data_IF_065902671183
#
_entry.id   IF_065902671183
#
_cell.length_a   1.000
_cell.length_b   1.000
_cell.length_c   1.000
_cell.angle_alpha   90.00
_cell.angle_beta   90.00
_cell.angle_gamma   90.00
#
_symmetry.space_group_name_H-M   'P 1'
#
loop_
_entity.id
_entity.type
_entity.pdbx_description
1 polymer ?
#
# COMPACT_ATOMS: atom_id res chain seq x y z
N UNK A 1 12.92 50.80 -35.08
CA UNK A 1 12.69 50.84 -33.59
C UNK A 1 13.24 49.60 -33.21
N UNK A 2 13.91 50.28 -31.85
CA UNK A 2 14.45 48.58 -30.90
C UNK A 2 13.27 48.54 -30.39
N UNK A 3 13.24 46.69 -30.38
CA UNK A 3 12.44 46.42 -30.08
C UNK A 3 12.95 46.42 -28.40
N UNK A 4 11.78 47.05 -27.17
CA UNK A 4 12.08 46.67 -25.83
C UNK A 4 11.86 45.08 -25.28
N UNK A 5 12.83 44.54 -24.55
CA UNK A 5 12.52 42.95 -24.04
C UNK A 5 12.11 43.41 -23.13
N UNK A 6 11.61 42.93 -22.08
CA UNK A 6 11.04 42.97 -20.52
C UNK A 6 12.06 42.64 -19.78
N UNK A 7 12.41 42.84 -18.73
CA UNK A 7 13.74 42.47 -17.81
C UNK A 7 13.28 41.31 -17.47
N UNK A 8 14.26 40.49 -17.04
CA UNK A 8 14.05 39.27 -16.45
C UNK A 8 13.13 39.32 -15.34
N UNK A 9 12.33 38.79 -15.08
CA UNK A 9 11.38 38.99 -13.80
C UNK A 9 12.28 38.09 -12.38
N UNK A 10 12.61 39.37 -11.43
CA UNK A 10 13.08 39.08 -9.90
C UNK A 10 12.73 37.69 -9.84
N UNK A 11 13.27 37.00 -9.77
CA UNK A 11 13.46 35.41 -8.96
C UNK A 11 12.80 36.01 -6.90
N UNK A 12 11.85 34.71 -7.02
CA UNK A 12 11.45 35.11 -5.34
C UNK A 12 12.34 34.90 -4.59
N UNK A 13 13.23 34.31 -4.66
CA UNK A 13 14.73 34.01 -3.61
C UNK A 13 15.03 35.32 -3.59
N UNK A 14 14.78 36.44 -4.20
CA UNK A 14 15.61 37.73 -3.91
C UNK A 14 14.70 38.69 -2.44
N UNK A 15 13.43 38.08 -2.23
CA UNK A 15 13.05 38.86 -1.73
C UNK A 15 13.16 38.85 -0.22
N UNK A 16 14.26 37.63 -0.13
CA UNK A 16 14.95 37.32 1.83
C UNK A 16 15.71 37.68 1.83
N UNK A 17 16.79 39.00 0.52
CA UNK A 17 18.11 39.57 0.75
C UNK A 17 17.90 41.00 0.88
N UNK A 18 18.94 42.24 1.02
CA UNK A 18 18.94 42.89 0.91
C UNK A 18 19.98 43.66 0.13
N UNK A 19 19.90 44.11 -0.84
CA UNK A 19 20.93 45.09 -1.85
C UNK A 19 21.95 46.31 -0.61
N UNK A 20 23.11 45.59 -0.60
CA UNK A 20 24.17 46.51 -0.17
C UNK A 20 24.23 47.33 -1.33
N UNK A 21 25.63 48.75 -0.89
CA UNK A 21 26.38 49.74 -1.27
C UNK A 21 27.00 48.99 -2.21
N UNK A 22 27.45 47.53 -1.52
CA UNK A 22 28.16 46.70 -2.98
C UNK A 22 27.80 46.07 -4.17
N UNK A 23 28.15 46.79 -5.29
CA UNK A 23 27.38 46.60 -6.60
C UNK A 23 27.32 45.09 -7.31
N UNK A 24 28.13 44.35 -6.39
CA UNK A 24 28.09 42.59 -6.48
C UNK A 24 27.52 41.63 -5.26
N UNK A 25 27.32 42.30 -4.09
CA UNK A 25 26.83 41.26 -3.29
C UNK A 25 25.41 42.28 -2.59
N UNK A 26 25.05 40.85 -2.14
CA UNK A 26 23.51 41.08 -1.42
C UNK A 26 23.55 40.46 -0.09
N UNK A 27 22.56 41.00 0.70
CA UNK A 27 22.86 40.41 2.16
C UNK A 27 22.08 39.51 2.94
N UNK A 28 21.87 38.62 2.83
CA UNK A 28 20.63 37.57 3.64
C UNK A 28 19.94 38.15 4.97
N UNK A 29 18.66 38.51 4.89
CA UNK A 29 18.19 39.15 5.90
C UNK A 29 18.06 37.62 7.17
N UNK A 30 18.82 36.80 6.75
CA UNK A 30 18.22 35.58 8.03
C UNK A 30 19.26 35.47 8.71
N UNK A 31 20.99 35.57 8.38
CA UNK A 31 22.30 35.41 8.84
C UNK A 31 22.95 36.72 8.67
N UNK A 32 23.11 37.69 8.31
CA UNK A 32 23.61 38.75 7.73
C UNK A 32 24.99 38.26 7.06
N UNK A 33 25.16 37.73 6.26
CA UNK A 33 26.03 37.12 5.62
C UNK A 33 26.15 37.73 4.07
N UNK A 34 26.99 38.35 3.99
CA UNK A 34 27.22 38.96 2.14
C UNK A 34 27.47 37.70 1.12
N UNK A 35 26.39 37.80 -0.11
CA UNK A 35 26.31 36.29 -0.94
C UNK A 35 26.74 37.22 -2.11
N UNK A 36 27.35 36.80 -3.11
CA UNK A 36 27.54 37.62 -4.61
C UNK A 36 26.04 37.93 -5.38
N UNK A 37 26.05 38.33 -6.03
CA UNK A 37 24.31 39.01 -6.34
C UNK A 37 24.17 37.70 -8.13
N UNK A 38 24.91 36.08 -8.07
CA UNK A 38 25.01 35.30 -8.74
C UNK A 38 23.72 34.11 -8.19
N UNK A 39 22.65 34.31 -8.84
CA UNK A 39 21.24 33.69 -8.19
C UNK A 39 21.71 32.07 -7.72
N UNK A 40 22.58 31.32 -8.25
CA UNK A 40 23.27 29.64 -7.73
C UNK A 40 23.76 30.14 -6.79
N UNK A 41 24.30 31.12 -6.41
CA UNK A 41 25.13 31.60 -4.89
C UNK A 41 24.31 31.76 -4.02
N UNK A 42 22.93 32.68 -4.52
CA UNK A 42 22.09 33.12 -3.49
C UNK A 42 21.05 31.72 -3.22
N UNK A 43 20.94 30.73 -3.93
CA UNK A 43 20.19 29.31 -3.83
C UNK A 43 21.12 28.18 -2.83
N UNK A 44 22.42 27.96 -2.91
CA UNK A 44 23.01 27.41 -2.17
C UNK A 44 23.25 28.28 -0.82
N UNK A 45 23.57 29.51 -0.97
CA UNK A 45 23.24 30.06 0.49
C UNK A 45 21.99 29.82 0.99
N UNK A 46 20.88 29.92 0.88
CA UNK A 46 19.09 29.73 1.49
C UNK A 46 19.47 27.90 1.69
N UNK A 47 19.90 27.52 0.92
CA UNK A 47 19.99 25.56 1.48
C UNK A 47 20.66 25.42 2.82
N UNK A 48 21.76 26.42 2.89
CA UNK A 48 22.53 26.39 4.18
C UNK A 48 21.86 26.82 5.53
N UNK A 49 21.88 28.36 4.72
CA UNK A 49 21.06 29.33 5.80
C UNK A 49 20.13 28.61 6.37
N UNK A 50 18.80 28.06 5.56
CA UNK A 50 18.19 27.07 6.68
C UNK A 50 18.55 25.94 8.21
N UNK A 51 19.68 25.90 7.79
CA UNK A 51 20.44 24.59 8.80
C UNK A 51 20.69 25.50 9.70
N UNK A 52 21.65 26.68 9.61
CA UNK A 52 22.22 27.56 10.68
C UNK A 52 21.14 28.27 11.75
N UNK A 53 20.22 28.78 11.34
CA UNK A 53 19.17 28.89 12.29
C UNK A 53 18.86 28.29 13.39
N UNK A 54 18.62 26.87 13.08
CA UNK A 54 18.11 25.55 14.26
C UNK A 54 19.36 25.24 15.19
N UNK A 55 20.61 25.58 14.51
CA UNK A 55 21.86 25.67 15.76
C UNK A 55 21.84 26.65 16.38
N UNK A 56 21.42 27.55 16.25
CA UNK A 56 21.64 29.16 17.22
C UNK A 56 20.50 28.48 17.88
N UNK A 57 18.80 28.69 17.63
CA UNK A 57 18.03 28.19 18.28
C UNK A 57 18.37 27.08 19.20
N UNK A 58 18.87 26.18 18.96
CA UNK A 58 19.49 24.83 20.36
C UNK A 58 20.63 25.56 20.94
N UNK A 59 21.18 26.64 20.88
CA UNK A 59 22.25 27.15 21.97
C UNK A 59 22.05 28.18 23.00
N UNK A 60 20.54 28.43 22.96
CA UNK A 60 19.82 29.46 24.46
C UNK A 60 19.26 28.91 25.67
N UNK A 61 19.45 27.29 25.92
CA UNK A 61 19.04 26.74 26.53
C UNK A 61 20.27 26.11 27.82
N UNK A 62 21.24 26.90 27.88
CA UNK A 62 22.42 26.42 28.96
C UNK A 62 21.82 26.75 30.41
N UNK A 63 20.82 26.07 31.32
CA UNK A 63 20.55 26.12 32.22
C UNK A 63 21.76 25.87 33.06
N UNK A 64 22.03 27.48 34.10
CA UNK A 64 22.90 27.35 34.89
C UNK A 64 23.14 26.26 35.97
N UNK A 65 23.80 25.14 35.62
CA UNK A 65 24.18 23.94 37.02
C UNK A 65 25.46 24.48 37.53
N UNK A 66 25.14 25.24 38.30
CA UNK A 66 26.69 25.21 39.55
C UNK A 66 27.32 23.83 39.67
N UNK A 67 28.57 24.02 39.71
CA UNK A 67 29.38 22.94 39.34
C UNK A 67 29.99 22.62 40.87
N UNK A 68 29.80 21.24 41.60
CA UNK A 68 30.19 21.20 42.80
C UNK A 68 31.78 21.84 43.20
N UNK A 69 32.50 22.97 43.51
CA UNK A 69 33.94 22.71 44.30
C UNK A 69 34.40 21.77 44.94
N UNK A 70 34.94 20.91 44.18
CA UNK A 70 36.23 20.27 45.17
C UNK A 70 36.63 19.33 43.97
N UNK A 71 37.70 19.61 43.05
CA UNK A 71 38.60 19.17 42.53
C UNK A 71 39.68 19.23 42.61
N UNK A 72 40.58 18.56 42.58
CA UNK A 72 41.79 18.60 43.31
C UNK A 72 43.14 19.55 42.32
N UNK A 73 43.59 20.83 42.86
CA UNK A 73 44.52 21.83 41.70
C UNK A 73 45.49 20.97 41.43
N UNK A 74 45.51 20.83 40.04
CA UNK A 74 46.59 20.96 39.24
C UNK A 74 47.08 21.98 38.85
N UNK A 75 47.95 22.57 39.95
CA UNK A 75 48.97 23.69 39.61
C UNK A 75 50.13 22.79 38.65
N UNK A 76 50.20 22.97 37.49
CA UNK A 76 51.60 24.05 36.60
C UNK A 76 51.54 24.15 35.05
N UNK A 77 50.78 25.02 35.02
CA UNK A 77 50.78 25.52 33.47
C UNK A 77 49.63 25.30 32.70
N UNK A 78 48.95 26.32 33.02
CA UNK A 78 47.89 27.12 31.73
C UNK A 78 47.84 28.07 31.12
N UNK A 79 48.70 27.92 29.50
CA UNK A 79 48.61 28.39 28.42
C UNK A 79 47.37 29.29 28.20
N UNK A 80 46.99 30.65 28.64
CA UNK A 80 45.72 31.04 28.21
C UNK A 80 46.14 31.95 26.66
N UNK A 81 45.62 31.32 25.77
CA UNK A 81 45.76 31.95 24.68
C UNK A 81 44.50 32.66 24.10
N UNK A 82 44.55 33.93 23.44
CA UNK A 82 43.28 34.62 23.21
C UNK A 82 42.68 33.97 22.47
N UNK A 83 41.08 33.77 22.27
CA UNK A 83 40.19 33.33 20.83
C UNK A 83 40.78 33.54 19.58
N UNK A 84 41.28 34.56 18.93
CA UNK A 84 41.86 34.42 18.06
C UNK A 84 43.05 34.09 17.12
N UNK A 85 44.61 33.28 18.11
CA UNK A 85 45.37 32.61 17.98
C UNK A 85 45.09 31.48 18.00
N UNK A 86 43.70 30.86 19.00
CA UNK A 86 43.55 29.02 18.78
C UNK A 86 42.82 29.24 17.08
N UNK A 87 41.88 29.91 16.62
CA UNK A 87 41.42 29.91 15.72
C UNK A 87 42.37 29.70 14.48
N UNK A 88 43.68 30.26 14.66
CA UNK A 88 44.59 30.36 13.33
C UNK A 88 45.44 29.01 13.67
N UNK A 89 46.12 28.24 14.81
CA UNK A 89 46.53 27.41 15.42
C UNK A 89 45.34 26.19 14.63
N UNK A 90 44.18 25.91 14.90
CA UNK A 90 43.32 25.25 14.76
C UNK A 90 43.37 24.98 13.31
N UNK A 91 43.40 25.74 12.34
CA UNK A 91 43.26 25.89 11.19
C UNK A 91 44.62 25.67 10.08
N UNK A 92 45.58 25.89 10.65
CA UNK A 92 47.38 25.44 10.29
C UNK A 92 47.31 23.90 10.62
N UNK A 93 47.29 23.70 12.19
CA UNK A 93 47.02 21.93 12.49
C UNK A 93 45.88 20.95 11.98
N UNK A 94 44.98 21.29 11.06
CA UNK A 94 44.01 20.50 10.69
C UNK A 94 44.94 20.27 9.31
N UNK A 95 45.15 21.29 8.43
CA UNK A 95 45.52 20.74 7.20
C UNK A 95 46.79 19.46 7.29
N UNK A 96 47.65 19.75 8.03
CA UNK A 96 48.53 18.34 8.49
C UNK A 96 48.25 17.43 9.04
N UNK A 97 47.18 17.27 9.74
CA UNK A 97 46.73 15.99 9.92
C UNK A 97 45.84 15.32 9.27
N UNK A 98 44.89 15.43 8.12
CA UNK A 98 44.29 14.98 7.50
C UNK A 98 44.74 14.12 6.04
N UNK A 99 45.79 15.07 5.84
CA UNK A 99 46.71 13.43 4.91
C UNK A 99 47.33 12.56 5.07
N UNK A 100 46.33 11.14 5.08
CA UNK A 100 46.79 10.07 5.65
C UNK A 100 47.59 9.58 5.11
N UNK A 101 47.88 8.13 5.00
CA UNK A 101 48.62 6.63 4.87
C UNK A 101 49.99 6.93 4.28
N UNK A 102 51.05 7.03 5.00
CA UNK A 102 52.28 6.86 5.09
C UNK A 102 52.94 6.84 6.51
N UNK A 103 53.91 5.65 6.64
CA UNK A 103 54.90 5.97 8.07
C UNK A 103 55.63 7.13 8.11
N UNK A 104 55.68 7.87 7.12
CA UNK A 104 56.15 9.10 6.63
C UNK A 104 55.35 10.43 6.94
N UNK A 105 54.04 10.26 7.33
CA UNK A 105 53.03 11.32 7.59
C UNK A 105 53.02 11.44 9.06
N UNK A 106 53.14 10.45 9.94
CA UNK A 106 53.56 10.87 11.22
C UNK A 106 55.01 10.68 12.00
N UNK A 107 55.68 10.33 11.50
CA UNK A 107 56.97 11.22 11.78
C UNK A 107 57.29 12.78 11.00
N UNK A 108 56.69 13.09 9.92
CA UNK A 108 56.26 14.32 9.22
C UNK A 108 55.73 15.18 10.71
N UNK A 109 54.36 14.95 11.16
CA UNK A 109 53.59 15.13 12.06
C UNK A 109 54.14 15.66 13.16
N UNK A 110 54.83 14.39 13.73
CA UNK A 110 55.99 14.97 14.96
C UNK A 110 57.34 15.64 14.54
N UNK A 111 57.71 15.69 13.22
CA UNK A 111 58.46 16.58 13.31
C UNK A 111 57.70 18.08 13.30
N UNK A 112 56.63 18.79 12.12
CA UNK A 112 55.96 19.88 12.59
C UNK A 112 55.82 20.25 13.97
N UNK A 113 55.10 18.78 14.94
CA UNK A 113 54.54 19.70 16.32
C UNK A 113 55.96 19.99 17.10
N UNK A 114 57.47 18.97 16.95
CA UNK A 114 58.79 19.96 17.21
C UNK A 114 59.30 21.27 16.73
N UNK A 115 59.00 21.53 16.05
CA UNK A 115 59.16 22.60 15.08
C UNK A 115 58.34 23.49 15.73
N UNK A 116 57.33 23.56 15.88
CA UNK A 116 56.03 24.41 16.07
C UNK A 116 56.53 24.49 17.89
N UNK A 117 56.83 23.44 18.52
CA UNK A 117 56.64 23.60 20.33
C UNK A 117 58.42 24.49 20.38
N UNK A 118 59.53 24.04 19.38
CA UNK A 118 60.46 25.00 19.62
C UNK A 118 60.28 26.16 19.08
N UNK A 119 59.36 26.68 17.99
CA UNK A 119 59.23 27.84 17.52
C UNK A 119 58.62 28.96 19.03
N UNK A 120 57.56 28.28 19.60
CA UNK A 120 57.03 28.95 20.64
C UNK A 120 57.95 28.92 22.35
N UNK A 121 58.52 27.72 22.57
CA UNK A 121 59.64 28.10 22.96
C UNK A 121 60.86 29.38 22.94
N UNK A 122 61.04 29.59 21.95
CA UNK A 122 61.87 30.50 21.42
C UNK A 122 61.15 32.50 21.37
N UNK A 123 59.97 32.31 20.86
CA UNK A 123 59.30 33.30 21.15
C UNK A 123 58.28 33.81 22.37
N UNK A 124 58.03 32.87 23.27
CA UNK A 124 57.70 33.37 24.21
C UNK A 124 58.19 32.90 25.76
N UNK A 125 59.55 32.72 25.85
CA UNK A 125 60.47 32.12 26.53
C UNK A 125 60.39 31.19 27.72
N UNK A 126 59.57 30.41 27.52
CA UNK A 126 58.84 29.22 27.79
C UNK A 126 59.53 27.85 27.51
N UNK A 127 59.32 26.44 28.17
CA UNK A 127 59.44 25.40 28.19
C UNK A 127 58.17 24.75 28.05
N UNK A 128 58.08 24.10 26.77
CA UNK A 128 56.55 22.99 26.74
C UNK A 128 56.93 21.89 26.82
N UNK A 129 56.01 21.50 28.17
CA UNK A 129 56.06 19.94 28.66
C UNK A 129 55.64 18.90 28.17
N UNK A 130 54.51 19.38 27.34
CA UNK A 130 53.49 18.64 26.62
C UNK A 130 52.61 19.29 25.56
N UNK A 131 52.26 18.62 24.51
CA UNK A 131 50.93 18.91 23.62
C UNK A 131 49.50 18.05 23.65
N UNK A 132 48.60 18.63 23.53
CA UNK A 132 47.46 17.85 23.67
C UNK A 132 46.39 18.17 22.28
N UNK A 133 46.33 17.12 21.93
CA UNK A 133 45.69 17.69 20.18
C UNK A 133 44.21 17.44 20.24
N UNK A 134 42.82 18.17 19.63
CA UNK A 134 41.65 17.84 19.89
C UNK A 134 40.94 16.64 19.79
N UNK A 135 41.98 15.64 19.27
CA UNK A 135 40.84 14.12 18.63
C UNK A 135 40.19 13.60 20.01
N UNK A 136 40.71 13.98 21.41
CA UNK A 136 39.72 13.67 22.01
C UNK A 136 38.09 14.06 22.11
N UNK A 137 38.60 15.26 22.03
CA UNK A 137 36.81 15.65 21.62
C UNK A 137 36.40 15.92 20.66
N UNK A 138 36.73 15.57 19.68
CA UNK A 138 36.18 14.63 18.59
C UNK A 138 35.63 13.29 18.53
N UNK A 139 36.56 12.87 19.13
CA UNK A 139 35.98 10.91 19.82
C UNK A 139 34.97 10.93 20.44
N UNK A 140 34.51 11.81 21.75
CA UNK A 140 33.19 11.98 22.29
C UNK A 140 32.50 11.92 21.50
N UNK A 141 32.87 13.20 20.73
CA UNK A 141 31.38 13.77 19.74
C UNK A 141 31.17 12.81 18.69
N UNK A 142 32.04 12.29 17.81
CA UNK A 142 31.28 10.89 17.15
C UNK A 142 31.17 9.85 17.68
N UNK A 143 31.42 9.42 19.30
CA UNK A 143 30.87 8.16 19.95
C UNK A 143 28.97 8.92 20.47
N UNK A 144 28.80 10.05 20.83
CA UNK A 144 27.54 10.73 21.00
C UNK A 144 26.77 10.72 19.57
N UNK A 145 27.22 10.72 18.82
CA UNK A 145 26.54 10.32 17.28
C UNK A 145 26.08 9.20 16.98
N UNK A 146 27.62 7.90 17.29
CA UNK A 146 26.73 6.84 17.29
C UNK A 146 26.12 5.92 18.49
N UNK A 147 25.95 6.56 19.43
CA UNK A 147 25.33 6.20 20.05
C UNK A 147 23.54 6.80 20.05
N UNK A 148 23.59 7.79 19.91
CA UNK A 148 21.94 8.39 18.78
C UNK A 148 21.69 7.72 18.14
N UNK A 149 22.50 7.25 16.93
CA UNK A 149 22.17 6.67 15.61
C UNK A 149 21.96 5.39 15.76
N UNK A 150 22.52 4.21 16.80
CA UNK A 150 22.28 2.99 17.32
C UNK A 150 20.99 3.29 17.85
N UNK A 151 20.38 4.43 18.67
CA UNK A 151 18.78 4.46 19.46
C UNK A 151 18.21 4.46 18.19
N UNK A 152 18.12 5.18 17.13
CA UNK A 152 17.24 5.55 16.41
C UNK A 152 16.89 4.18 15.46
N UNK A 153 18.15 3.63 15.24
CA UNK A 153 18.23 2.43 14.43
C UNK A 153 16.87 1.13 15.63
N UNK A 154 17.60 1.29 16.20
CA UNK A 154 16.78 0.12 18.06
C UNK A 154 15.07 0.52 17.60
N UNK A 155 14.91 1.93 17.53
CA UNK A 155 13.46 2.15 17.69
C UNK A 155 12.53 1.94 16.19
N UNK A 156 13.54 2.05 15.09
CA UNK A 156 13.04 1.49 13.91
C UNK A 156 12.79 0.08 13.65
N UNK A 157 13.94 -0.61 14.53
CA UNK A 157 13.78 -1.78 14.83
C UNK A 157 12.38 -2.64 15.02
N UNK A 158 12.27 -1.73 16.39
CA UNK A 158 10.74 -2.53 16.90
C UNK A 158 9.54 -2.07 16.01
N UNK A 159 9.87 -0.80 15.66
CA UNK A 159 8.67 -0.51 14.76
C UNK A 159 8.21 -1.27 13.25
N UNK A 160 9.26 -1.50 12.93
CA UNK A 160 9.15 -2.85 11.81
C UNK A 160 9.05 -4.10 12.61
N UNK A 161 9.26 -4.93 13.37
CA UNK A 161 8.60 -5.51 14.20
C UNK A 161 7.20 -5.71 14.60
N UNK A 162 6.73 -4.45 14.97
CA UNK A 162 5.23 -4.21 15.13
C UNK A 162 4.13 -4.40 14.04
N UNK A 163 4.83 -3.63 12.90
CA UNK A 163 4.33 -3.52 11.54
C UNK A 163 4.29 -5.50 11.02
N UNK A 164 5.48 -5.82 11.02
CA UNK A 164 5.52 -7.58 10.68
C UNK A 164 4.52 -8.42 11.73
N UNK A 165 3.84 -8.00 13.08
CA UNK A 165 2.83 -8.91 13.21
C UNK A 165 1.35 -8.20 13.03
N UNK A 166 1.37 -6.95 12.86
CA UNK A 166 0.13 -6.44 12.23
C UNK A 166 -0.20 -6.86 10.90
N UNK A 167 0.59 -6.92 9.75
CA UNK A 167 0.76 -7.56 8.37
C UNK A 167 0.67 -9.20 8.72
N UNK A 168 1.18 -10.05 9.71
CA UNK A 168 0.38 -11.43 10.14
C UNK A 168 -0.68 -11.33 10.46
N UNK A 169 -1.19 -11.03 11.38
CA UNK A 169 -2.67 -10.48 12.01
C UNK A 169 -3.45 -10.71 10.77
N UNK A 170 -3.46 -9.55 9.91
CA UNK A 170 -3.93 -9.17 8.36
C UNK A 170 -3.98 -10.17 7.53
N UNK A 171 -3.38 -10.92 7.11
CA UNK A 171 -2.69 -11.94 6.42
C UNK A 171 -3.65 -13.48 6.88
N UNK A 172 -3.66 -13.59 8.40
CA UNK A 172 -4.68 -14.41 9.03
C UNK A 172 -6.21 -14.17 8.60
N UNK A 173 -6.90 -13.02 8.92
CA UNK A 173 -8.22 -12.55 8.86
C UNK A 173 -8.24 -12.90 7.52
N UNK A 174 -7.22 -12.67 6.13
CA UNK A 174 -7.99 -12.55 5.12
C UNK A 174 -7.40 -14.20 4.66
N UNK A 175 -7.55 -14.68 5.34
CA UNK A 175 -6.96 -16.34 4.89
C UNK A 175 -8.72 -17.13 5.83
N UNK A 176 -8.98 -16.63 6.96
CA UNK A 176 -10.09 -16.69 7.16
C UNK A 176 -11.66 -16.23 6.31
N UNK A 177 -11.20 -14.73 6.20
CA UNK A 177 -12.17 -14.44 5.15
C UNK A 177 -12.70 -15.27 3.45
N UNK A 178 -11.01 -15.67 3.12
CA UNK A 178 -11.48 -16.73 2.04
C UNK A 178 -11.83 -17.98 2.01
N UNK A 179 -11.95 -18.76 3.25
CA UNK A 179 -12.70 -19.73 4.12
C UNK A 179 -13.63 -19.65 4.02
N UNK A 180 -14.30 -18.51 4.84
CA UNK A 180 -15.89 -18.37 4.80
C UNK A 180 -16.09 -18.17 3.10
N UNK A 181 -16.03 -17.40 2.70
CA UNK A 181 -16.06 -17.06 1.09
C UNK A 181 -16.45 -18.50 0.10
N UNK A 182 -15.49 -19.23 0.43
CA UNK A 182 -15.04 -20.42 -0.52
C UNK A 182 -16.34 -21.52 0.07
N UNK A 183 -16.64 -21.43 1.55
CA UNK A 183 -17.68 -22.36 1.98
C UNK A 183 -18.97 -21.23 1.53
N UNK A 184 -19.32 -20.30 1.81
CA UNK A 184 -20.71 -19.80 1.19
C UNK A 184 -21.08 -20.02 -0.48
N UNK A 185 -19.76 -19.81 -1.14
CA UNK A 185 -19.99 -20.42 -2.24
C UNK A 185 -20.03 -21.87 -3.05
N UNK A 186 -19.83 -22.90 -1.68
CA UNK A 186 -20.12 -24.49 -2.00
C UNK A 186 -21.85 -24.48 -1.51
N UNK A 187 -21.90 -23.68 -0.50
CA UNK A 187 -23.57 -23.94 -0.18
C UNK A 187 -24.27 -23.16 -1.23
N UNK A 188 -23.99 -22.08 -1.92
CA UNK A 188 -24.75 -21.28 -2.92
C UNK A 188 -25.01 -22.41 -3.99
N UNK A 189 -24.15 -23.14 -4.38
CA UNK A 189 -23.52 -24.19 -5.42
C UNK A 189 -24.25 -25.37 -5.24
N UNK A 190 -24.73 -25.96 -4.00
CA UNK A 190 -25.51 -27.22 -3.63
C UNK A 190 -27.45 -26.16 -3.83
N UNK A 191 -27.57 -25.28 -3.54
CA UNK A 191 -28.74 -24.67 -3.41
C UNK A 191 -29.59 -24.43 -4.63
N UNK A 192 -28.42 -24.33 -6.01
CA UNK A 192 -28.52 -24.20 -7.10
C UNK A 192 -29.01 -25.26 -7.59
N UNK A 193 -28.12 -26.41 -7.14
CA UNK A 193 -28.19 -27.70 -7.83
C UNK A 193 -29.50 -28.46 -7.22
N UNK A 194 -30.12 -28.46 -5.84
CA UNK A 194 -31.13 -28.33 -5.69
C UNK A 194 -32.56 -27.78 -5.86
N UNK A 195 -32.49 -27.13 -6.39
CA UNK A 195 -33.67 -25.82 -6.97
C UNK A 195 -33.87 -26.42 -8.14
N UNK A 196 -32.57 -26.74 -9.41
CA UNK A 196 -32.40 -27.37 -10.34
C UNK A 196 -33.02 -28.89 -10.55
N UNK A 197 -33.14 -29.41 -9.76
CA UNK A 197 -33.84 -30.78 -8.98
C UNK A 197 -34.95 -31.04 -8.88
N UNK A 198 -35.38 -29.90 -7.68
CA UNK A 198 -36.56 -29.55 -7.52
C UNK A 198 -37.54 -29.34 -8.60
N UNK A 199 -37.30 -28.64 -9.87
CA UNK A 199 -37.69 -27.86 -10.92
C UNK A 199 -37.55 -29.13 -12.32
N UNK A 200 -36.93 -29.65 -12.05
CA UNK A 200 -37.13 -30.79 -12.79
C UNK A 200 -38.31 -31.96 -12.78
N UNK A 201 -38.19 -32.50 -11.06
CA UNK A 201 -39.16 -33.57 -10.69
C UNK A 201 -40.49 -32.65 -10.71
N UNK A 202 -40.73 -31.80 -10.66
CA UNK A 202 -42.18 -31.02 -10.78
C UNK A 202 -42.66 -31.26 -12.07
N UNK A 203 -41.64 -31.06 -13.39
CA UNK A 203 -41.71 -30.98 -14.55
C UNK A 203 -42.69 -32.75 -15.41
N UNK A 204 -41.23 -33.64 -14.08
CA UNK A 204 -41.83 -34.57 -14.88
C UNK A 204 -43.27 -35.25 -14.08
N UNK A 205 -43.55 -34.87 -12.96
CA UNK A 205 -45.02 -34.72 -12.03
C UNK A 205 -45.79 -34.65 -12.62
N UNK A 206 -45.81 -33.16 -13.59
CA UNK A 206 -47.07 -32.66 -14.62
C UNK A 206 -47.03 -33.48 -15.63
N UNK A 207 -45.74 -33.60 -16.64
CA UNK A 207 -45.61 -34.48 -17.77
C UNK A 207 -46.02 -36.22 -17.26
N UNK A 208 -46.37 -36.70 -15.95
CA UNK A 208 -46.70 -37.61 -15.26
C UNK A 208 -48.58 -37.62 -15.65
N UNK A 209 -49.06 -36.58 -15.22
CA UNK A 209 -50.13 -36.04 -14.60
C UNK A 209 -50.57 -35.96 -16.25
N UNK A 210 -50.45 -35.51 -17.47
CA UNK A 210 -50.33 -35.29 -18.61
C UNK A 210 -50.81 -36.46 -19.41
N UNK A 211 -49.67 -37.39 -19.10
CA UNK A 211 -49.83 -39.00 -19.65
C UNK A 211 -51.00 -39.28 -19.08
N UNK A 212 -51.08 -39.47 -17.70
CA UNK A 212 -52.48 -39.60 -17.16
C UNK A 212 -53.78 -39.62 -17.50
N UNK A 213 -53.61 -38.08 -17.81
CA UNK A 213 -55.26 -37.72 -18.72
C UNK A 213 -55.21 -37.99 -19.78
N UNK A 214 -54.17 -38.29 -20.48
CA UNK A 214 -54.03 -38.79 -21.65
C UNK A 214 -54.43 -40.23 -22.18
N UNK A 215 -53.98 -41.21 -21.36
CA UNK A 215 -54.57 -42.91 -20.96
C UNK A 215 -56.14 -42.45 -20.56
N UNK A 216 -56.49 -41.63 -19.86
CA UNK A 216 -57.79 -41.76 -19.35
C UNK A 216 -58.65 -41.62 -20.76
N UNK A 217 -58.30 -40.39 -21.63
CA UNK A 217 -59.51 -39.86 -22.63
C UNK A 217 -59.11 -41.26 -23.43
N UNK A 218 -58.21 -41.79 -23.96
CA UNK A 218 -58.32 -42.66 -24.71
C UNK A 218 -58.53 -44.30 -24.25
N UNK A 219 -59.01 -44.34 -22.84
CA UNK A 219 -59.72 -45.47 -22.22
C UNK A 219 -61.19 -44.62 -22.91
N UNK A 220 -61.53 -43.83 -22.48
CA UNK A 220 -63.11 -43.68 -22.90
C UNK A 220 -63.38 -43.45 -24.32
N UNK A 221 -62.51 -43.45 -25.11
CA UNK A 221 -62.62 -43.21 -26.50
C UNK A 221 -62.84 -44.60 -27.01
N UNK A 222 -62.00 -45.42 -26.30
CA UNK A 222 -62.25 -46.76 -26.85
C UNK A 222 -63.16 -48.10 -26.26
N UNK A 223 -64.00 -46.94 -25.03
CA UNK A 223 -65.26 -47.43 -24.65
C UNK A 223 -66.37 -46.99 -25.22
N UNK A 224 -66.35 -46.00 -26.30
CA UNK A 224 -66.95 -45.33 -26.79
C UNK A 224 -67.26 -46.34 -28.03
N UNK A 225 -65.94 -46.70 -28.71
CA UNK A 225 -65.78 -47.49 -29.94
C UNK A 225 -66.79 -48.40 -29.69
N UNK A 226 -66.64 -49.45 -28.34
CA UNK A 226 -67.18 -50.61 -28.23
C UNK A 226 -68.06 -50.62 -28.05
N UNK A 227 -68.86 -49.41 -27.75
CA UNK A 227 -70.49 -49.59 -27.24
C UNK A 227 -71.40 -48.94 -28.95
N UNK A 228 -70.37 -48.83 -29.70
CA UNK A 228 -70.68 -48.05 -30.93
C UNK A 228 -70.85 -49.32 -31.85
N UNK A 229 -69.95 -50.21 -31.57
CA UNK A 229 -70.00 -51.60 -32.25
C UNK A 229 -70.61 -52.24 -31.96
N UNK A 230 -71.19 -52.34 -30.01
CA UNK A 230 -72.07 -52.95 -29.96
C UNK A 230 -73.43 -52.68 -30.72
N UNK A 231 -73.87 -51.61 -30.47
CA UNK A 231 -75.06 -51.14 -31.40
C UNK A 231 -75.18 -50.86 -32.65
N UNK A 232 -74.12 -51.04 -32.94
CA UNK A 232 -74.11 -51.58 -34.67
C UNK A 232 -74.42 -52.89 -34.78
N UNK A 233 -73.98 -53.61 -34.05
CA UNK A 233 -73.94 -55.51 -34.19
C UNK A 233 -76.02 -55.65 -33.76
N UNK A 234 -76.17 -54.32 -32.77
CA UNK A 234 -77.80 -54.83 -32.35
C UNK A 234 -78.71 -54.41 -33.32
N UNK A 235 -78.33 -53.07 -33.71
CA UNK A 235 -79.39 -52.57 -34.93
C UNK A 235 -79.67 -53.77 -36.28
N UNK A 236 -78.49 -53.93 -36.73
CA UNK A 236 -78.29 -55.06 -37.51
C UNK A 236 -79.10 -56.61 -37.40
N UNK A 237 -78.94 -56.48 -36.10
CA UNK A 237 -79.61 -58.19 -36.16
C UNK A 237 -81.31 -57.64 -35.46
N UNK A 238 -81.69 -56.57 -34.87
CA UNK A 238 -83.12 -56.15 -34.88
C UNK A 238 -83.78 -55.78 -36.58
N UNK A 239 -82.95 -55.57 -36.95
CA UNK A 239 -82.96 -55.37 -38.66
C UNK A 239 -83.06 -56.33 -39.53
N UNK A 240 -82.59 -57.60 -39.04
CA UNK A 240 -82.41 -59.25 -39.68
C UNK A 240 -83.69 -59.68 -38.62
N UNK A 241 -84.21 -59.61 -37.84
CA UNK A 241 -85.49 -60.56 -37.09
C UNK A 241 -86.78 -59.76 -37.91
N UNK A 242 -86.70 -58.22 -38.08
CA UNK A 242 -88.28 -57.62 -38.52
C UNK A 242 -87.62 -57.75 -40.09
N UNK A 243 -86.81 -58.17 -40.74
CA UNK A 243 -87.16 -58.76 -42.17
C UNK A 243 -87.50 -60.31 -42.39
N UNK A 244 -87.20 -60.76 -41.38
CA UNK A 244 -87.88 -62.29 -40.61
C UNK A 244 -89.48 -62.08 -40.95
N UNK A 245 -89.69 -61.57 -39.84
CA UNK A 245 -91.24 -61.50 -39.72
C UNK A 245 -92.17 -60.86 -40.75
N UNK A 246 -91.86 -59.79 -41.31
CA UNK A 246 -92.22 -59.63 -42.77
C UNK A 246 -92.21 -60.62 -43.15
N UNK A 247 -90.80 -61.22 -43.99
CA UNK A 247 -91.10 -62.26 -44.90
C UNK A 247 -91.72 -63.77 -44.41
N UNK A 248 -92.54 -64.02 -43.25
CA UNK A 248 -93.25 -64.44 -42.69
C UNK A 248 -94.90 -64.04 -42.78
N UNK A 249 -94.47 -62.94 -42.28
CA UNK A 249 -96.11 -62.03 -42.89
C UNK A 249 -96.53 -61.95 -44.71
N UNK A 250 -95.86 -61.71 -45.13
CA UNK A 250 -96.12 -62.53 -46.50
C UNK A 250 -96.03 -63.43 -46.81
N UNK A 251 -95.74 -64.74 -46.16
CA UNK A 251 -96.05 -66.01 -46.85
C UNK A 251 -97.64 -66.48 -46.33
N UNK A 252 -97.30 -65.89 -44.71
CA UNK A 252 -98.87 -65.92 -44.21
C UNK A 252 -100.20 -65.53 -45.28
N UNK A 253 -99.88 -64.56 -45.65
CA UNK A 253 -100.87 -63.21 -46.74
C UNK A 253 -100.98 -64.42 -47.73
N UNK A 254 -99.50 -64.74 -48.48
CA UNK A 254 -99.60 -65.44 -49.77
C UNK A 254 -100.55 -66.85 -49.78
N UNK A 255 -100.36 -67.71 -48.62
CA UNK A 255 -100.75 -69.05 -48.11
C UNK A 255 -102.46 -68.39 -47.86
N UNK A 256 -102.61 -67.60 -47.51
CA UNK A 256 -104.21 -67.13 -47.26
C UNK A 256 -105.21 -66.59 -49.08
N UNK A 257 -104.02 -66.20 -49.43
CA UNK A 257 -104.69 -65.80 -51.24
C UNK A 257 -104.56 -67.33 -52.08
N UNK A 258 -103.28 -68.16 -52.13
CA UNK A 258 -103.53 -69.66 -52.02
C UNK A 258 -104.69 -70.14 -51.96
N UNK A 259 -104.91 -69.94 -50.63
CA UNK A 259 -106.06 -70.63 -50.06
C UNK A 259 -107.69 -70.54 -50.69
N UNK A 260 -108.15 -68.96 -51.18
CA UNK A 260 -108.95 -68.60 -52.05
C UNK A 260 -109.17 -68.67 -53.59
N UNK A 261 -107.96 -68.96 -53.71
CA UNK A 261 -107.70 -69.87 -55.42
C UNK A 261 -107.81 -71.41 -55.60
N UNK A 262 -107.65 -71.92 -54.52
CA UNK A 262 -108.02 -73.38 -54.44
C UNK A 262 -109.26 -73.54 -54.33
N UNK A 263 -110.24 -73.02 -53.71
CA UNK A 263 -111.84 -73.04 -53.29
C UNK A 263 -112.49 -72.44 -54.56
#
# INVERSE_FOLDING_TARGET
MAAYRPGRSKAKEWDLFEEIEDPNKVRCKQCETEVSKKIERVRVHLEKCRNSKRRRDDAEDEQDVEEPTTAPKLDKWVVRTTGAMKKKLDEQYARGIYAGTNKKTAQCIAQLADEEIKRCEKEYGCTVVGYISDNEAKMVAVRSQLSERNQQLSERDQQLSERDQQLSERDQQLRDEQATAGELRRRLKEAETGEAAARLAGQREAAAAELQSQLYNQKVELGEQQRHQYDRLLSSHLLSCRQVELGEQQRKEYDRLLSYLLS
#
